data_IF_356431217752
#
_entry.id   IF_356431217752
#
_cell.length_a   1.000
_cell.length_b   1.000
_cell.length_c   1.000
_cell.angle_alpha   90.00
_cell.angle_beta   90.00
_cell.angle_gamma   90.00
#
_symmetry.space_group_name_H-M   'P 1'
#
loop_
_entity.id
_entity.type
_entity.pdbx_description
1 polymer ?
#
# COMPACT_ATOMS: atom_id res chain seq x y z
N UNK A 1 -19.46 -16.45 -7.89
CA UNK A 1 -19.41 -15.20 -7.54
C UNK A 1 -18.70 -15.14 -6.51
N UNK A 2 -17.21 -14.38 -6.94
CA UNK A 2 -16.10 -14.50 -5.84
C UNK A 2 -16.74 -13.18 -5.01
N UNK A 3 -17.16 -13.11 -3.82
CA UNK A 3 -17.44 -12.19 -2.74
C UNK A 3 -16.73 -11.09 -2.05
N UNK A 4 -16.99 -9.85 -2.47
CA UNK A 4 -16.41 -8.68 -1.86
C UNK A 4 -16.15 -8.62 -0.42
N UNK A 5 -15.27 -8.60 0.36
CA UNK A 5 -15.55 -8.48 1.71
C UNK A 5 -16.45 -6.94 2.37
N UNK A 6 -17.13 -7.85 3.55
CA UNK A 6 -17.91 -6.86 3.90
C UNK A 6 -17.98 -5.08 4.15
N UNK A 7 -16.59 -5.12 4.27
CA UNK A 7 -16.20 -3.83 4.63
C UNK A 7 -15.82 -3.24 3.16
N UNK A 8 -16.43 -3.24 1.71
CA UNK A 8 -16.06 -2.52 0.68
C UNK A 8 -16.93 -1.72 0.63
N UNK A 9 -16.84 -0.31 -0.05
CA UNK A 9 -15.21 0.12 -0.45
C UNK A 9 -14.34 0.47 0.35
N UNK A 10 -14.68 0.41 1.88
CA UNK A 10 -12.97 1.00 2.82
C UNK A 10 -12.39 0.26 2.35
N UNK A 11 -11.70 -1.04 2.16
CA UNK A 11 -11.10 -1.41 2.15
C UNK A 11 -9.98 -1.29 1.09
N UNK A 12 -10.72 -1.08 -0.12
CA UNK A 12 -10.38 -0.16 -1.44
C UNK A 12 -9.70 0.74 -1.30
N UNK A 13 -10.76 2.02 -0.83
CA UNK A 13 -9.96 2.98 -0.31
C UNK A 13 -8.93 3.12 0.75
N UNK A 14 -8.54 2.29 0.88
CA UNK A 14 -7.41 2.19 2.08
C UNK A 14 -6.38 1.58 1.09
N UNK A 15 -6.48 0.56 0.22
CA UNK A 15 -5.58 -0.16 -0.43
C UNK A 15 -4.66 1.79 -1.06
N UNK A 16 -5.83 2.11 -2.01
CA UNK A 16 -5.26 3.21 -2.93
C UNK A 16 -4.54 4.11 -2.21
N UNK A 17 -4.70 4.88 -0.56
CA UNK A 17 -4.24 5.54 -0.04
C UNK A 17 -2.67 4.83 0.46
N UNK A 18 -2.96 3.91 0.58
CA UNK A 18 -1.69 2.97 1.32
C UNK A 18 -0.63 3.33 0.06
N UNK A 19 -0.97 2.71 -1.47
CA UNK A 19 -0.41 2.99 -2.79
C UNK A 19 0.33 4.53 -2.69
N UNK A 20 -0.75 5.26 -3.02
CA UNK A 20 -0.36 7.07 -2.89
C UNK A 20 1.28 7.31 -1.31
N UNK A 21 0.95 6.80 -0.53
CA UNK A 21 1.59 6.86 0.63
C UNK A 21 2.85 6.10 0.24
N UNK A 22 3.00 5.17 -0.33
CA UNK A 22 4.36 4.78 -0.54
C UNK A 22 5.07 5.34 -1.84
N UNK A 23 4.40 5.72 -2.57
CA UNK A 23 4.76 6.20 -3.97
C UNK A 23 5.54 7.96 -3.38
N UNK A 24 4.51 8.35 -2.29
CA UNK A 24 5.01 9.65 -1.81
C UNK A 24 6.34 9.13 -1.07
N UNK A 25 6.65 8.07 -0.38
CA UNK A 25 7.69 8.16 0.67
C UNK A 25 9.31 7.35 -0.61
N UNK A 26 8.48 6.81 -1.38
CA UNK A 26 9.74 6.69 -2.46
C UNK A 26 9.91 7.78 -2.94
N UNK A 27 9.60 8.95 -3.51
CA UNK A 27 9.70 10.37 -3.42
C UNK A 27 10.79 10.71 -2.99
N UNK A 28 10.27 10.56 -1.76
CA UNK A 28 11.75 11.22 -0.36
C UNK A 28 12.55 11.11 -0.25
N UNK A 29 12.29 9.84 -0.73
CA UNK A 29 13.90 8.49 -0.06
C UNK A 29 14.67 8.87 -1.79
N UNK A 30 14.28 9.12 -2.66
CA UNK A 30 15.15 9.64 -3.62
C UNK A 30 15.29 10.96 -3.76
N UNK A 31 15.09 12.16 -2.89
CA UNK A 31 15.65 13.53 -3.00
C UNK A 31 16.28 14.19 -1.25
N UNK A 32 16.75 12.85 -0.67
CA UNK A 32 17.93 12.79 0.35
C UNK A 32 18.63 11.49 0.35
N UNK A 33 19.70 12.30 0.77
CA UNK A 33 21.13 10.74 0.87
C UNK A 33 21.29 11.14 2.48
N UNK A 34 20.51 11.27 3.44
CA UNK A 34 20.51 10.90 4.95
C UNK A 34 20.15 9.57 4.86
N UNK A 35 21.18 8.91 5.33
CA UNK A 35 20.56 7.02 5.97
C UNK A 35 19.61 7.27 6.84
N UNK A 36 20.11 7.61 7.76
CA UNK A 36 18.61 7.91 9.33
C UNK A 36 17.38 7.84 8.04
N UNK A 37 17.41 8.89 7.40
CA UNK A 37 16.13 9.15 6.78
C UNK A 37 15.40 8.32 5.66
N UNK A 38 16.21 7.36 5.06
CA UNK A 38 16.46 6.71 4.34
C UNK A 38 15.53 5.33 5.04
N UNK A 39 16.87 5.31 6.33
CA UNK A 39 16.01 3.59 6.51
C UNK A 39 14.25 3.84 7.49
N UNK A 40 14.14 4.73 7.67
CA UNK A 40 13.21 5.27 8.61
C UNK A 40 11.87 4.95 7.30
N UNK A 41 12.02 5.54 6.14
CA UNK A 41 11.22 5.63 5.30
C UNK A 41 10.85 4.18 4.63
N UNK A 42 12.10 3.17 4.37
CA UNK A 42 12.39 2.21 4.10
C UNK A 42 11.24 1.08 5.15
N UNK A 43 11.55 1.33 6.27
CA UNK A 43 10.77 0.94 7.62
C UNK A 43 8.96 1.43 7.62
N UNK A 44 8.88 2.59 7.04
CA UNK A 44 6.89 3.19 6.57
C UNK A 44 6.64 2.20 5.60
N UNK A 45 7.75 1.95 4.98
CA UNK A 45 7.48 1.62 3.14
C UNK A 45 6.64 -0.01 3.74
N UNK A 46 7.54 -0.67 4.59
CA UNK A 46 7.29 -2.14 4.64
C UNK A 46 5.99 -2.23 5.25
N UNK A 47 6.10 -1.69 6.53
CA UNK A 47 4.78 -1.68 7.09
C UNK A 47 3.87 -0.85 6.29
N UNK A 48 3.20 -0.11 5.29
CA UNK A 48 2.73 -0.59 4.48
C UNK A 48 2.32 -1.52 3.43
N UNK A 49 3.10 -1.89 2.99
CA UNK A 49 3.73 -2.93 1.78
C UNK A 49 2.91 -4.39 2.61
N UNK A 50 2.87 -4.79 4.22
CA UNK A 50 2.38 -5.65 5.12
C UNK A 50 0.69 -5.26 4.78
N UNK A 51 0.27 -4.12 5.30
CA UNK A 51 -1.02 -3.86 5.19
C UNK A 51 -1.86 -4.45 4.01
N UNK A 52 -1.44 -3.66 2.66
CA UNK A 52 -1.57 -3.78 1.74
C UNK A 52 -1.76 -5.03 1.41
N UNK A 53 -0.92 -6.00 1.45
CA UNK A 53 -1.01 -7.43 1.66
C UNK A 53 -1.97 -8.28 2.39
N UNK A 54 -2.15 -7.44 3.72
CA UNK A 54 -3.18 -8.08 3.87
C UNK A 54 -4.98 -7.65 3.60
N UNK A 55 -4.58 -6.70 2.99
CA UNK A 55 -6.21 -6.22 2.69
C UNK A 55 -6.14 -6.45 1.25
N UNK A 56 -4.77 -6.86 0.41
CA UNK A 56 -4.92 -7.73 -0.64
C UNK A 56 -6.11 -9.30 -0.49
N UNK A 57 -5.46 -9.65 0.58
CA UNK A 57 -5.96 -11.14 0.53
C UNK A 57 -7.79 -11.22 1.42
N UNK A 58 -8.05 -10.35 1.45
CA UNK A 58 -9.42 -9.91 1.51
C UNK A 58 -10.38 -9.93 0.34
N UNK A 59 -10.10 -9.93 -0.89
CA UNK A 59 -10.13 -9.38 -2.12
C UNK A 59 -10.05 -10.73 -3.07
N UNK A 60 -11.12 -11.15 -3.91
CA UNK A 60 -10.64 -11.87 -5.31
C UNK A 60 -9.05 -11.71 -5.45
N UNK A 61 -9.00 -13.05 -5.80
CA UNK A 61 -7.72 -12.95 -6.72
C UNK A 61 -7.67 -11.83 -8.29
N UNK A 62 -6.57 -11.07 -8.25
CA UNK A 62 -6.78 -10.19 -9.72
C UNK A 62 -7.77 -8.96 -9.35
N UNK A 63 -8.24 -8.44 -7.96
CA UNK A 63 -9.40 -7.35 -8.07
C UNK A 63 -8.31 -6.13 -7.85
N UNK A 64 -7.18 -6.15 -7.49
CA UNK A 64 -6.65 -4.89 -7.82
C UNK A 64 -5.34 -4.81 -8.74
N UNK A 65 -5.62 -5.99 -10.14
CA UNK A 65 -4.64 -5.84 -11.20
C UNK A 65 -4.80 -5.01 -12.19
N UNK A 66 -5.98 -4.80 -12.47
CA UNK A 66 -6.62 -3.79 -13.14
C UNK A 66 -7.04 -2.47 -13.14
N UNK A 67 -6.64 -2.09 -11.78
CA UNK A 67 -7.45 -0.93 -11.24
C UNK A 67 -6.63 0.62 -10.87
N UNK A 68 -5.42 -0.07 -10.66
CA UNK A 68 -4.10 1.13 -10.05
C UNK A 68 -2.83 1.18 -10.82
#
# INVERSE_FOLDING_TARGET
MTKLPKNFPEYSLLYKNLNKKITDLQKQQRMTDDELIIKEIQSKIKAYQKEMNRIKSLFPEGFFKDKF
#
